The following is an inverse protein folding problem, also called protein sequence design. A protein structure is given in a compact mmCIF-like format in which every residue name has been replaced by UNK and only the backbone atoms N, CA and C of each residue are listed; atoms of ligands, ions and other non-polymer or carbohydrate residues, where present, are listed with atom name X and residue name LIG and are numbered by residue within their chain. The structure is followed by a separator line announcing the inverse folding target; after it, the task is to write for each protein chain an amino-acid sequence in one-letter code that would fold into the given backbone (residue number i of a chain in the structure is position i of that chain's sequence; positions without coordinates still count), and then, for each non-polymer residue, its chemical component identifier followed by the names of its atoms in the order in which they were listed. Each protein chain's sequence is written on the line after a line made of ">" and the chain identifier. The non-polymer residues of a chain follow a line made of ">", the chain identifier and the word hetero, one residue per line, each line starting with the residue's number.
data_IF_130994330252
#
_entry.id   IF_130994330252
#
_cell.length_a   1.000
_cell.length_b   1.000
_cell.length_c   1.000
_cell.angle_alpha   90.00
_cell.angle_beta   90.00
_cell.angle_gamma   90.00
#
_symmetry.space_group_name_H-M   'P 1'
#
loop_
_entity.id
_entity.type
_entity.pdbx_description
1 polymer ?
#
# COMPACT_ATOMS: atom_id res chain seq x y z
N UNK A 1 10.92 2.41 -5.32
CA UNK A 1 11.95 1.31 -5.93
C UNK A 1 13.15 1.45 -5.25
N UNK A 2 14.31 0.55 -4.83
CA UNK A 2 14.97 0.33 -4.11
C UNK A 2 16.05 0.59 -5.00
N UNK A 3 16.94 1.35 -3.84
CA UNK A 3 18.56 2.12 -4.82
C UNK A 3 19.65 0.68 -4.49
N UNK A 4 19.25 -0.36 -5.57
CA UNK A 4 20.26 -1.65 -5.40
C UNK A 4 21.11 -1.38 -6.42
N UNK A 5 21.77 -0.44 -7.65
CA UNK A 5 22.49 -0.43 -8.90
C UNK A 5 21.05 -0.09 -10.13
N UNK A 6 21.77 0.06 -11.39
CA UNK A 6 21.61 0.34 -12.27
C UNK A 6 20.46 0.31 -12.48
N UNK A 7 19.16 1.16 -13.04
CA UNK A 7 18.23 0.82 -13.85
C UNK A 7 17.99 0.33 -15.36
N UNK A 8 17.13 -1.26 -15.11
CA UNK A 8 17.41 -1.55 -16.12
C UNK A 8 15.83 -1.64 -17.10
N UNK A 9 15.79 -2.12 -17.97
CA UNK A 9 14.23 -2.32 -19.13
C UNK A 9 13.32 -2.57 -18.09
N UNK A 10 13.43 -3.63 -17.21
CA UNK A 10 11.95 -3.87 -16.33
C UNK A 10 11.98 -3.07 -15.49
N UNK A 11 12.63 -1.89 -15.13
CA UNK A 11 12.05 -1.30 -14.09
C UNK A 11 10.87 -0.07 -15.21
N UNK A 12 11.52 0.50 -16.16
CA UNK A 12 10.83 1.59 -17.47
C UNK A 12 9.11 0.64 -17.19
N UNK A 13 9.12 -0.82 -17.53
CA UNK A 13 7.79 -1.07 -17.54
C UNK A 13 6.58 -0.63 -16.19
N UNK A 14 7.22 -0.72 -14.74
CA UNK A 14 6.94 -0.01 -13.47
C UNK A 14 6.69 1.92 -14.14
N UNK A 15 7.42 2.14 -14.49
CA UNK A 15 7.18 3.94 -14.77
C UNK A 15 6.27 3.97 -15.85
N UNK A 16 6.08 3.35 -16.74
CA UNK A 16 5.43 3.61 -18.02
C UNK A 16 3.83 3.49 -17.42
N UNK A 17 3.57 2.48 -16.24
CA UNK A 17 2.32 2.56 -15.96
C UNK A 17 1.88 3.67 -15.19
N UNK A 18 3.00 4.34 -14.18
CA UNK A 18 2.95 5.58 -13.58
C UNK A 18 2.78 6.44 -14.58
N UNK A 19 3.76 6.70 -15.16
CA UNK A 19 3.36 7.80 -16.37
C UNK A 19 2.27 8.07 -16.94
N UNK A 20 0.99 7.11 -17.80
CA UNK A 20 0.01 6.44 -17.78
C UNK A 20 -1.02 7.68 -16.49
N UNK A 21 -0.90 6.78 -15.27
CA UNK A 21 -2.21 7.24 -14.08
C UNK A 21 -1.41 8.53 -14.30
N UNK A 22 -0.67 9.43 -14.29
CA UNK A 22 0.09 10.84 -14.51
C UNK A 22 -0.84 11.18 -15.24
N UNK A 23 -0.61 11.02 -16.85
CA UNK A 23 -1.63 11.61 -17.20
C UNK A 23 -2.83 11.73 -17.21
N UNK A 24 -3.55 10.66 -16.65
CA UNK A 24 -4.65 10.67 -16.27
C UNK A 24 -5.21 11.53 -15.22
N UNK A 25 -3.91 12.57 -14.44
CA UNK A 25 -4.41 13.11 -13.50
C UNK A 25 -4.57 12.87 -12.30
N UNK A 26 -3.44 11.54 -12.12
CA UNK A 26 -3.46 11.05 -10.97
C UNK A 26 -2.01 11.85 -10.04
N UNK A 27 -2.29 11.93 -8.83
CA UNK A 27 -1.04 12.63 -8.01
C UNK A 27 0.00 11.64 -7.88
N UNK A 28 1.05 11.78 -7.83
CA UNK A 28 2.05 10.37 -8.35
C UNK A 28 3.06 10.82 -7.08
N UNK A 29 3.47 9.79 -6.33
CA UNK A 29 4.51 9.45 -5.26
C UNK A 29 5.52 8.43 -5.60
N UNK A 30 6.63 8.72 -5.83
CA UNK A 30 7.47 7.93 -6.01
C UNK A 30 8.40 7.69 -4.37
N UNK A 31 8.61 6.24 -3.92
CA UNK A 31 9.65 6.19 -2.86
C UNK A 31 10.84 5.74 -3.56
N UNK A 32 11.79 6.26 -3.00
CA UNK A 32 13.63 5.95 -2.90
C UNK A 32 13.42 4.86 -1.62
N UNK A 33 13.64 3.63 -1.82
CA UNK A 33 13.85 2.75 -1.09
C UNK A 33 14.54 2.58 -0.17
N UNK A 34 15.39 3.44 0.44
CA UNK A 34 17.05 3.48 1.15
C UNK A 34 16.80 3.01 2.20
N UNK A 35 15.79 2.83 3.19
CA UNK A 35 16.13 2.16 4.61
C UNK A 35 15.36 0.32 4.10
N UNK A 36 15.18 0.32 3.09
CA UNK A 36 15.02 -1.16 2.67
C UNK A 36 16.17 -1.82 2.13
N UNK A 37 16.70 -1.25 1.18
CA UNK A 37 18.66 -1.51 0.73
C UNK A 37 19.29 -1.49 1.90
N UNK A 38 19.31 -0.46 3.01
CA UNK A 38 19.96 -0.69 4.33
C UNK A 38 19.58 -2.14 4.80
N UNK A 39 18.22 -2.37 4.72
CA UNK A 39 17.83 -3.20 5.64
C UNK A 39 18.34 -4.95 4.98
N UNK A 40 18.35 -5.37 3.68
CA UNK A 40 18.43 -5.98 2.98
C UNK A 40 19.94 -6.46 2.38
N UNK A 41 20.01 -5.58 1.66
CA UNK A 41 21.42 -5.49 1.26
C UNK A 41 22.72 -4.97 1.89
N UNK A 42 22.56 -4.07 3.06
CA UNK A 42 23.53 -3.67 3.75
C UNK A 42 23.99 -2.26 3.01
N UNK A 43 23.48 -1.63 2.26
CA UNK A 43 23.75 -0.60 1.28
C UNK A 43 23.67 0.38 2.38
N UNK A 44 24.77 1.65 2.63
CA UNK A 44 24.46 3.00 3.76
C UNK A 44 23.54 3.87 3.01
N UNK A 45 23.02 4.12 4.37
CA UNK A 45 21.93 5.42 3.23
C UNK A 45 22.43 6.42 2.30
N UNK A 46 23.65 6.89 2.85
CA UNK A 46 24.66 8.00 1.61
C UNK A 46 24.44 7.36 0.17
N UNK A 47 25.17 5.96 0.32
CA UNK A 47 25.56 5.55 -0.85
C UNK A 47 24.13 4.95 -1.77
N UNK A 48 22.64 4.64 -0.92
CA UNK A 48 21.27 4.74 -1.66
C UNK A 48 21.05 5.61 -2.17
N UNK A 49 21.31 7.21 -1.47
CA UNK A 49 20.48 7.91 -1.72
C UNK A 49 21.75 8.75 -3.22
N UNK A 50 23.23 8.56 -3.05
CA UNK A 50 23.96 8.70 -5.00
C UNK A 50 23.21 7.65 -5.17
N UNK A 51 22.94 6.39 -5.24
CA UNK A 51 22.71 5.63 -6.14
C UNK A 51 21.49 6.47 -7.02
N UNK A 52 20.06 6.78 -6.04
CA UNK A 52 19.10 7.10 -6.68
C UNK A 52 19.13 8.29 -7.33
N UNK A 53 19.84 9.21 -6.75
CA UNK A 53 20.13 10.17 -7.42
C UNK A 53 20.68 10.40 -8.67
N UNK A 54 21.56 9.32 -8.98
CA UNK A 54 22.48 9.51 -10.18
C UNK A 54 21.53 8.15 -10.97
N UNK A 55 21.11 7.44 -10.76
CA UNK A 55 20.74 6.24 -11.45
C UNK A 55 18.96 6.23 -11.55
N UNK A 56 18.55 6.56 -10.48
CA UNK A 56 16.74 6.18 -10.68
C UNK A 56 16.11 7.96 -10.70
N UNK A 57 16.26 9.18 -10.55
CA UNK A 57 15.72 10.19 -10.76
C UNK A 57 15.92 10.86 -12.14
N UNK A 58 17.36 10.61 -12.80
CA UNK A 58 17.18 11.03 -13.86
C UNK A 58 16.87 9.77 -14.97
N UNK A 59 16.73 8.70 -14.73
CA UNK A 59 15.94 7.60 -15.79
C UNK A 59 14.13 8.00 -15.30
N UNK A 60 13.67 8.39 -14.32
CA UNK A 60 12.25 8.88 -14.13
C UNK A 60 11.94 10.12 -14.91
N UNK A 61 12.63 10.82 -14.68
CA UNK A 61 12.57 12.19 -16.12
C UNK A 61 12.87 11.75 -17.78
N UNK A 62 13.59 10.96 -17.98
CA UNK A 62 14.08 10.32 -19.14
C UNK A 62 13.03 9.69 -19.52
N UNK A 63 12.01 8.97 -18.80
CA UNK A 63 11.12 8.07 -18.92
C UNK A 63 9.59 8.41 -18.93
N UNK A 64 9.98 10.06 -18.94
CA UNK A 64 8.62 11.28 -18.98
C UNK A 64 7.57 11.62 -17.93
N UNK A 65 8.34 11.30 -16.41
CA UNK A 65 7.62 11.57 -15.71
C UNK A 65 7.67 12.71 -15.53
N UNK A 66 6.29 13.70 -15.47
CA UNK A 66 6.36 14.89 -14.93
C UNK A 66 6.95 15.50 -13.62
N UNK A 67 8.56 16.13 -12.95
CA UNK A 67 8.78 17.01 -12.08
C UNK A 67 7.99 17.57 -11.18
N UNK A 68 6.64 18.50 -12.13
CA UNK A 68 6.27 19.12 -11.00
C UNK A 68 4.95 18.40 -10.55
N UNK A 69 4.36 17.56 -10.83
CA UNK A 69 3.21 16.50 -10.17
C UNK A 69 3.72 15.54 -9.34
N UNK A 70 5.08 14.97 -9.58
CA UNK A 70 5.96 13.89 -8.83
C UNK A 70 6.63 14.55 -7.60
N UNK A 71 5.98 13.62 -6.72
CA UNK A 71 6.42 13.57 -5.38
C UNK A 71 7.51 12.07 -4.92
N UNK A 72 8.80 12.86 -5.24
CA UNK A 72 9.88 11.82 -5.10
C UNK A 72 10.64 12.06 -3.73
N UNK A 73 10.38 10.95 -2.63
CA UNK A 73 11.30 11.22 -1.24
C UNK A 73 11.87 9.77 -1.42
N UNK A 74 12.65 10.16 -0.39
CA UNK A 74 13.54 8.65 0.53
C UNK A 74 12.73 8.43 1.44
N UNK A 75 12.71 6.92 2.00
CA UNK A 75 12.04 6.41 3.15
C UNK A 75 12.89 7.34 4.28
N UNK A 76 14.02 7.62 4.31
CA UNK A 76 14.62 7.70 5.80
C UNK A 76 14.13 9.06 6.08
N UNK A 77 14.10 10.10 5.00
CA UNK A 77 13.80 11.14 4.79
C UNK A 77 12.16 11.63 5.35
N UNK A 78 11.19 10.75 5.91
CA UNK A 78 9.91 10.58 5.60
C UNK A 78 9.55 10.02 7.19
N UNK A 79 9.53 10.72 8.32
CA UNK A 79 9.44 9.99 10.07
C UNK A 79 7.47 9.92 9.77
N UNK A 80 7.06 10.22 8.35
CA UNK A 80 5.22 9.91 9.11
C UNK A 80 5.44 8.59 8.23
N UNK A 81 6.22 8.14 7.67
CA UNK A 81 6.09 6.48 7.17
C UNK A 81 6.23 5.47 8.16
N UNK A 82 7.47 6.25 8.95
CA UNK A 82 8.07 5.26 9.71
C UNK A 82 7.18 5.31 11.48
N UNK A 83 5.98 6.57 11.00
CA UNK A 83 5.34 6.67 12.34
C UNK A 83 3.89 5.62 11.77
N UNK A 84 4.16 5.27 10.62
CA UNK A 84 2.66 4.75 10.48
C UNK A 84 2.90 3.27 10.40
N UNK A 85 4.28 3.01 9.67
CA UNK A 85 4.55 1.89 10.14
C UNK A 85 4.46 0.91 11.54
N UNK A 86 4.95 1.66 12.24
CA UNK A 86 5.23 0.85 13.45
C UNK A 86 3.63 0.97 14.32
N UNK A 87 2.80 2.32 13.73
CA UNK A 87 1.44 2.15 14.29
C UNK A 87 0.68 0.84 13.45
N UNK A 88 0.92 0.32 12.04
CA UNK A 88 0.80 -0.79 11.51
C UNK A 88 0.80 -1.79 11.98
N UNK A 89 2.04 -2.29 12.48
CA UNK A 89 2.86 -2.99 13.39
C UNK A 89 2.12 -3.76 14.28
N UNK A 90 1.14 -2.80 15.02
CA UNK A 90 0.10 -3.68 16.34
C UNK A 90 -1.13 -4.39 15.15
N UNK A 91 -0.62 -4.46 14.14
CA UNK A 91 -1.87 -5.12 13.55
C UNK A 91 -1.75 -6.61 12.90
N UNK A 92 -0.59 -6.77 12.59
CA UNK A 92 0.23 -7.72 12.68
C UNK A 92 1.14 -8.56 13.41
N UNK A 93 1.49 -9.98 13.41
CA UNK A 93 2.37 -10.33 14.14
C UNK A 93 3.50 -10.80 13.44
N UNK A 94 4.63 -11.41 14.01
CA UNK A 94 5.67 -12.32 13.62
C UNK A 94 5.08 -13.56 12.79
N UNK A 95 4.69 -14.74 13.22
CA UNK A 95 3.89 -15.45 12.57
C UNK A 95 3.32 -15.27 11.02
N UNK A 96 2.56 -14.21 10.98
CA UNK A 96 1.98 -13.58 9.39
C UNK A 96 3.59 -13.35 8.84
N UNK A 97 4.37 -12.60 9.34
CA UNK A 97 5.34 -12.25 8.58
C UNK A 97 6.07 -13.48 7.79
N UNK A 98 6.65 -14.88 9.00
CA UNK A 98 7.04 -15.60 8.68
C UNK A 98 6.42 -16.47 7.99
N UNK A 99 4.94 -16.55 7.98
CA UNK A 99 4.08 -17.04 6.90
C UNK A 99 4.41 -16.53 5.10
N UNK A 100 4.39 -15.33 5.26
CA UNK A 100 4.46 -14.59 4.12
C UNK A 100 5.92 -14.55 3.25
N UNK A 101 6.99 -14.16 4.39
CA UNK A 101 8.45 -13.75 3.78
C UNK A 101 9.27 -14.95 3.90
N UNK A 102 8.89 -16.17 4.81
CA UNK A 102 9.51 -17.14 4.93
C UNK A 102 11.07 -16.80 6.32
N UNK A 103 10.58 -15.76 6.95
CA UNK A 103 11.59 -14.64 8.32
C UNK A 103 11.56 -16.63 9.15
N UNK A 104 12.85 -16.24 9.46
CA UNK A 104 13.31 -17.06 10.33
C UNK A 104 13.61 -16.46 12.13
N UNK A 105 14.51 -17.10 12.84
CA UNK A 105 14.84 -16.57 14.09
C UNK A 105 15.77 -16.06 14.01
N UNK A 106 16.76 -16.38 12.65
CA UNK A 106 18.11 -15.24 12.54
C UNK A 106 18.19 -14.96 11.95
N UNK A 107 16.71 -13.73 11.29
CA UNK A 107 16.35 -12.82 10.12
C UNK A 107 16.61 -11.39 11.36
N UNK A 108 17.61 -10.71 10.47
CA UNK A 108 17.97 -9.07 11.20
C UNK A 108 16.46 -8.68 11.17
N UNK A 109 16.47 -7.57 12.17
CA UNK A 109 15.20 -7.02 12.71
C UNK A 109 14.72 -6.03 11.78
N UNK A 110 15.37 -5.06 11.24
CA UNK A 110 15.76 -4.17 10.47
C UNK A 110 14.70 -4.70 8.70
N UNK A 111 15.19 -5.98 8.65
CA UNK A 111 14.78 -6.94 7.20
C UNK A 111 13.33 -7.43 7.84
N UNK A 112 13.17 -7.43 9.20
CA UNK A 112 11.68 -7.62 9.35
C UNK A 112 10.98 -6.86 9.47
N UNK A 113 11.36 -5.18 9.79
CA UNK A 113 10.84 -4.20 9.81
C UNK A 113 10.64 -3.61 8.32
N UNK A 114 11.20 -4.00 7.32
CA UNK A 114 10.93 -3.87 5.94
C UNK A 114 9.49 -3.68 5.37
N UNK A 115 8.84 -4.89 5.51
CA UNK A 115 7.28 -4.46 4.85
C UNK A 115 6.66 -4.17 5.42
N UNK A 116 6.75 -3.44 6.90
CA UNK A 116 5.93 -2.55 7.63
C UNK A 116 6.17 -0.89 7.15
N UNK A 117 7.70 -1.22 6.56
CA UNK A 117 8.16 0.24 6.40
C UNK A 117 7.26 0.44 4.83
N UNK A 118 7.93 -0.54 4.20
CA UNK A 118 6.63 -0.83 2.56
C UNK A 118 5.12 -0.73 2.88
N UNK A 119 4.73 -1.00 3.71
CA UNK A 119 2.95 -0.88 4.06
C UNK A 119 2.97 0.75 4.52
N UNK A 120 3.69 1.57 5.19
CA UNK A 120 3.32 2.56 5.54
C UNK A 120 3.43 3.72 4.35
N UNK A 121 4.81 3.03 3.27
CA UNK A 121 4.96 3.79 1.79
C UNK A 121 3.84 4.02 1.40
N UNK A 122 2.78 2.76 1.02
CA UNK A 122 1.68 2.70 0.42
C UNK A 122 0.67 3.52 0.77
N UNK A 123 0.79 3.36 2.24
CA UNK A 123 -0.76 3.68 2.53
C UNK A 123 -0.57 5.51 3.08
N UNK A 124 0.82 6.04 3.33
CA UNK A 124 0.73 7.23 3.98
C UNK A 124 0.12 8.75 2.96
N UNK A 125 0.18 8.18 1.95
CA UNK A 125 -0.61 9.46 0.64
C UNK A 125 -1.99 9.81 1.68
N UNK A 126 -2.66 9.05 2.01
CA UNK A 126 -3.91 8.93 2.49
C UNK A 126 -3.62 9.99 3.88
N UNK A 127 -2.80 9.88 4.52
CA UNK A 127 -2.59 10.80 6.15
C UNK A 127 -2.88 12.44 5.17
N UNK A 128 -3.26 13.03 6.44
CA UNK A 128 -4.32 14.44 6.30
C UNK A 128 -2.97 15.31 5.87
N UNK A 129 -1.87 15.52 6.17
CA UNK A 129 -0.38 16.34 5.46
C UNK A 129 -0.01 15.73 4.33
N UNK A 130 -0.70 14.57 3.19
CA UNK A 130 -0.14 14.57 1.83
C UNK A 130 -1.74 14.33 1.48
N UNK A 131 -2.74 14.87 1.68
CA UNK A 131 -3.77 15.33 0.74
C UNK A 131 -5.48 14.01 1.27
N UNK A 132 -5.19 13.16 2.57
CA UNK A 132 -6.36 12.92 2.96
C UNK A 132 -6.77 11.67 2.49
N UNK A 133 -7.81 11.05 3.02
CA UNK A 133 -8.41 9.57 2.77
C UNK A 133 -9.19 10.19 0.68
N UNK A 134 -8.45 8.84 0.08
CA UNK A 134 -8.10 8.98 -1.15
C UNK A 134 -7.79 7.30 -1.55
N UNK A 135 -8.19 7.26 -2.82
CA UNK A 135 -7.94 5.91 -3.48
C UNK A 135 -6.23 5.90 -3.66
N UNK A 136 -5.92 4.61 -3.38
CA UNK A 136 -4.05 4.46 -3.98
C UNK A 136 -4.38 3.28 -5.10
N UNK A 137 -3.63 3.43 -5.83
CA UNK A 137 -3.23 2.77 -6.70
C UNK A 137 -1.68 2.29 -6.83
N UNK A 138 -1.23 1.57 -7.06
CA UNK A 138 0.27 1.18 -6.95
C UNK A 138 0.14 0.04 -8.14
N UNK A 139 1.26 0.69 -9.14
CA UNK A 139 1.69 -0.28 -10.09
C UNK A 139 3.12 -1.42 -9.82
N UNK A 140 3.05 -2.32 -9.78
CA UNK A 140 3.91 -3.36 -9.41
C UNK A 140 3.92 -4.78 -10.22
N UNK A 141 5.33 -4.90 -9.94
CA UNK A 141 5.76 -6.07 -10.51
C UNK A 141 5.17 -7.45 -10.08
N UNK A 142 4.48 -8.54 -10.57
CA UNK A 142 4.29 -9.88 -9.62
C UNK A 142 4.35 -10.15 -8.42
N UNK A 143 5.93 -10.42 -8.40
CA UNK A 143 6.64 -10.80 -7.05
C UNK A 143 6.30 -9.77 -5.95
N UNK A 144 5.81 -8.45 -6.12
CA UNK A 144 5.22 -7.17 -5.13
C UNK A 144 3.94 -7.64 -4.41
N UNK A 145 3.32 -8.60 -4.83
CA UNK A 145 1.77 -8.83 -4.61
C UNK A 145 1.42 -9.48 -2.89
N UNK A 146 2.69 -9.96 -2.52
CA UNK A 146 2.81 -10.54 -0.91
C UNK A 146 2.60 -9.25 -0.09
N UNK A 147 3.28 -8.40 -0.64
CA UNK A 147 3.37 -6.47 0.22
C UNK A 147 2.01 -6.13 -0.05
N UNK A 148 1.48 -6.37 -1.13
CA UNK A 148 -0.10 -5.11 -1.51
C UNK A 148 -0.57 -6.04 -0.39
N UNK A 149 -1.12 -7.49 -0.50
CA UNK A 149 -1.85 -8.26 0.97
C UNK A 149 -1.76 -8.09 1.56
N UNK A 150 -0.19 -8.07 2.42
CA UNK A 150 0.20 -7.52 3.74
C UNK A 150 -0.85 -6.54 4.06
N UNK A 151 -0.26 -5.52 3.01
CA UNK A 151 -1.03 -3.85 3.24
C UNK A 151 -2.79 -3.80 3.52
N UNK A 152 -3.37 -4.67 2.35
CA UNK A 152 -4.38 -4.46 2.47
C UNK A 152 -4.84 -5.18 4.29
N UNK A 153 -4.46 -6.37 4.31
CA UNK A 153 -5.25 -7.21 5.64
C UNK A 153 -5.24 -6.20 6.47
N UNK A 154 -3.39 -5.25 6.75
CA UNK A 154 -2.99 -5.24 7.92
C UNK A 154 -4.28 -3.28 7.78
N UNK A 155 -4.51 -2.70 6.57
CA UNK A 155 -5.40 -1.33 6.37
C UNK A 155 -6.92 -2.04 6.83
N UNK A 156 -7.29 -3.67 6.50
CA UNK A 156 -8.41 -3.46 6.54
C UNK A 156 -8.55 -4.21 8.45
N UNK A 157 -7.73 -4.53 9.14
CA UNK A 157 -7.45 -4.85 10.52
C UNK A 157 -7.44 -3.31 11.40
N UNK A 158 -7.55 -2.25 10.24
CA UNK A 158 -7.73 -0.72 11.38
C UNK A 158 -9.06 -0.29 11.08
N UNK A 159 -10.02 -1.01 10.84
CA UNK A 159 -11.24 -0.42 10.45
C UNK A 159 -12.30 -0.88 11.72
N UNK A 160 -12.65 0.51 12.39
CA UNK A 160 -13.77 -0.07 13.26
C UNK A 160 -14.92 -0.40 12.99
N UNK A 161 -16.07 -0.35 11.87
CA UNK A 161 -16.40 -0.69 10.62
C UNK A 161 -16.76 -1.85 9.54
N UNK A 162 -17.40 -2.85 10.02
CA UNK A 162 -17.18 -3.43 8.53
C UNK A 162 -18.58 -3.65 8.30
N UNK A 163 -18.78 -3.80 6.81
CA UNK A 163 -20.40 -3.84 5.92
C UNK A 163 -19.94 -4.76 5.46
N UNK A 164 -21.11 -5.71 5.45
CA UNK A 164 -21.39 -6.93 4.76
C UNK A 164 -22.93 -6.98 3.93
N UNK A 165 -22.74 -7.62 2.81
CA UNK A 165 -24.16 -7.92 2.17
C UNK A 165 -25.18 -8.81 3.66
N UNK A 166 -26.20 -8.78 3.15
CA UNK A 166 -27.23 -9.65 4.09
C UNK A 166 -27.90 -10.91 3.16
N UNK A 167 -27.78 -12.15 3.56
CA UNK A 167 -28.76 -12.79 2.66
C UNK A 167 -29.87 -12.66 2.13
N UNK A 168 -30.67 -11.61 3.07
CA UNK A 168 -32.15 -11.47 2.91
C UNK A 168 -32.28 -9.89 2.30
N UNK A 169 -31.50 -9.38 1.65
CA UNK A 169 -31.26 -8.08 0.91
C UNK A 169 -30.55 -7.22 2.44
N UNK A 170 -30.14 -5.73 1.75
CA UNK A 170 -29.62 -4.91 2.11
C UNK A 170 -28.04 -5.45 2.85
N UNK A 171 -27.49 -3.80 3.79
CA UNK A 171 -26.40 -4.39 4.05
C UNK A 171 -26.26 -4.33 5.43
N UNK A 172 -25.17 -4.94 6.26
CA UNK A 172 -25.27 -4.78 8.03
C UNK A 172 -24.10 -4.31 8.00
N UNK A 173 -23.90 -3.15 8.61
CA UNK A 173 -22.71 -2.40 9.32
C UNK A 173 -22.51 -2.99 10.81
N UNK A 174 -21.52 -4.15 11.27
CA UNK A 174 -20.69 -4.54 12.77
C UNK A 174 -19.66 -3.37 12.83
N UNK A 175 -20.18 -3.03 14.40
CA UNK A 175 -18.81 -2.36 15.20
C UNK A 175 -17.71 -2.93 15.70
N UNK A 176 -16.27 -3.32 15.46
CA UNK A 176 -15.62 -4.00 15.69
C UNK A 176 -14.82 -3.05 17.09
N UNK A 177 -14.92 -3.58 17.83
CA UNK A 177 -14.05 -3.50 19.26
C UNK A 177 -12.99 -3.60 19.49
N UNK A 178 -12.30 -4.50 18.56
CA UNK A 178 -11.27 -4.85 18.55
C UNK A 178 -9.85 -3.83 18.21
N UNK A 179 -10.63 -2.79 17.28
CA UNK A 179 -10.06 -2.23 16.00
C UNK A 179 -10.37 -0.96 17.03
N UNK A 180 -10.89 -0.40 17.89
CA UNK A 180 -10.79 1.04 18.20
C UNK A 180 -9.66 1.12 19.02
N UNK A 181 -9.46 2.53 19.34
CA UNK A 181 -8.57 2.87 19.90
C UNK A 181 -9.76 3.02 21.26
N UNK A 182 -8.78 2.45 22.61
CA UNK A 182 -10.03 2.31 23.93
C UNK A 182 -9.93 3.47 24.64
N UNK A 183 -9.51 4.67 24.13
CA UNK A 183 -9.52 5.77 24.51
C UNK A 183 -10.65 6.84 23.84
N UNK A 184 -10.85 6.28 22.46
CA UNK A 184 -11.61 7.33 21.54
C UNK A 184 -13.28 6.80 21.98
N UNK A 185 -13.36 5.54 22.98
CA UNK A 185 -14.65 5.00 22.82
C UNK A 185 -14.63 4.42 24.01
N UNK A 186 -14.29 4.87 25.12
CA UNK A 186 -14.19 4.68 26.36
C UNK A 186 -14.25 3.04 26.76
N UNK A 187 -13.80 2.41 26.12
CA UNK A 187 -13.72 0.85 26.42
C UNK A 187 -12.48 0.52 27.43
N UNK A 188 -13.80 0.20 28.62
CA UNK A 188 -13.24 -0.46 29.72
C UNK A 188 -12.72 -1.07 29.95
N UNK A 189 -11.90 -1.54 31.25
CA UNK A 189 -10.61 -2.46 31.37
C UNK A 189 -11.20 -4.03 30.97
N UNK A 190 -12.49 -4.38 30.59
CA UNK A 190 -12.68 -5.64 29.88
C UNK A 190 -13.22 -5.63 29.15
N UNK A 191 -12.51 -4.63 28.36
CA UNK A 191 -12.28 -4.63 26.39
C UNK A 191 -14.20 -4.51 25.81
N UNK A 192 -15.00 -3.94 26.96
CA UNK A 192 -16.58 -3.28 26.57
C UNK A 192 -16.96 -2.11 26.26
N UNK A 193 -17.06 -2.04 25.28
CA UNK A 193 -17.64 -0.60 24.99
C UNK A 193 -18.86 -0.06 25.90
N UNK A 194 -18.75 1.13 26.35
CA UNK A 194 -20.15 1.48 27.21
C UNK A 194 -21.11 1.47 26.50
N UNK A 195 -22.62 1.23 27.08
CA UNK A 195 -23.84 1.57 26.01
C UNK A 195 -24.24 2.86 25.20
N UNK A 196 -23.80 4.18 26.43
CA UNK A 196 -24.37 5.48 25.46
C UNK A 196 -23.11 5.65 24.69
N UNK A 197 -21.64 5.45 25.03
CA UNK A 197 -20.64 5.08 23.60
C UNK A 197 -21.49 4.46 22.29
N UNK A 198 -21.90 3.37 22.69
CA UNK A 198 -22.08 2.48 21.55
C UNK A 198 -23.19 3.29 21.21
N UNK A 199 -24.48 3.83 21.69
CA UNK A 199 -25.52 4.75 21.53
C UNK A 199 -25.28 5.76 20.47
N UNK A 200 -24.20 6.70 21.39
CA UNK A 200 -23.91 7.92 20.61
C UNK A 200 -23.64 7.48 18.76
N UNK A 201 -22.70 6.41 19.20
CA UNK A 201 -22.06 5.95 17.55
C UNK A 201 -22.75 5.85 16.59
N UNK A 202 -24.13 4.61 17.06
CA UNK A 202 -24.73 4.60 16.24
C UNK A 202 -25.37 5.63 15.82
N UNK A 203 -25.86 6.66 16.58
CA UNK A 203 -26.83 8.05 16.00
C UNK A 203 -25.87 8.91 15.43
N UNK A 204 -24.55 8.78 15.42
CA UNK A 204 -23.64 9.39 14.16
C UNK A 204 -23.29 8.57 12.90
N UNK A 205 -23.87 7.30 12.92
CA UNK A 205 -23.50 6.39 11.86
C UNK A 205 -24.97 6.55 11.01
N UNK A 206 -26.08 6.93 11.67
CA UNK A 206 -27.47 7.30 10.85
C UNK A 206 -27.22 8.18 10.82
N UNK A 207 -26.62 9.41 11.26
CA UNK A 207 -27.15 11.40 10.79
C UNK A 207 -25.64 10.63 9.22
N UNK A 208 -25.11 10.52 9.29
CA UNK A 208 -23.48 10.04 8.29
C UNK A 208 -24.33 9.18 6.90
N UNK A 209 -24.78 8.67 7.41
CA UNK A 209 -25.74 7.96 6.11
C UNK A 209 -26.88 8.19 5.74
N UNK A 210 -27.82 9.06 6.29
CA UNK A 210 -29.23 9.83 6.09
C UNK A 210 -28.66 10.76 4.79
N UNK A 211 -27.79 11.49 4.55
CA UNK A 211 -27.62 12.17 3.15
C UNK A 211 -27.15 11.42 2.28
N UNK A 212 -27.35 9.82 1.95
CA UNK A 212 -26.87 8.84 1.17
C UNK A 212 -28.38 8.43 0.80
N UNK A 213 -29.51 8.87 1.67
CA UNK A 213 -30.52 8.46 0.66
C UNK A 213 -31.26 7.45 1.89
N UNK A 214 -30.89 7.02 2.88
CA UNK A 214 -30.85 5.60 3.71
C UNK A 214 -31.54 5.95 4.69
N UNK A 215 -32.83 5.88 4.59
CA UNK A 215 -33.99 6.60 6.01
C UNK A 215 -34.36 5.69 6.72
N UNK A 216 -34.34 4.25 6.76
CA UNK A 216 -34.70 2.85 6.89
C UNK A 216 -33.49 1.83 8.16
N UNK A 217 -33.54 3.14 8.95
CA UNK A 217 -32.00 2.25 9.26
C UNK A 217 -32.28 1.30 10.54
N UNK A 218 -32.27 0.04 10.78
CA UNK A 218 -32.09 -0.60 11.95
C UNK A 218 -31.18 -0.97 12.87
N UNK A 219 -30.92 0.14 13.89
CA UNK A 219 -30.07 -0.08 14.76
C UNK A 219 -29.77 -1.42 15.99
N UNK A 220 -29.58 -2.02 16.65
CA UNK A 220 -29.20 -3.10 17.26
C UNK A 220 -27.38 -2.61 17.87
N UNK A 221 -27.67 -1.73 18.99
CA UNK A 221 -26.35 -1.46 19.81
C UNK A 221 -25.93 -2.21 20.41
N UNK A 222 -26.79 -2.88 21.27
CA UNK A 222 -26.54 -4.39 21.84
C UNK A 222 -25.87 -5.22 21.23
N UNK A 223 -25.92 -5.90 19.82
CA UNK A 223 -25.41 -6.37 19.21
C UNK A 223 -24.13 -5.69 18.66
N UNK A 224 -24.06 -4.36 18.54
CA UNK A 224 -23.02 -3.58 17.78
C UNK A 224 -23.15 -3.65 16.14
N UNK A 225 -24.86 -4.09 15.50
CA UNK A 225 -24.44 -3.76 13.78
C UNK A 225 -26.06 -2.67 13.93
N UNK A 226 -26.02 -2.37 12.96
CA UNK A 226 -27.13 -1.37 12.20
C UNK A 226 -27.23 -1.69 10.45
N UNK A 227 -28.47 -2.24 10.59
CA UNK A 227 -29.14 -3.06 9.01
C UNK A 227 -29.18 -1.90 8.18
N UNK A 228 -29.20 -1.60 6.83
CA UNK A 228 -29.55 -0.94 5.96
C UNK A 228 -30.09 -2.06 4.60
N UNK A 229 -31.52 -1.88 4.74
CA UNK A 229 -32.71 -2.47 4.21
C UNK A 229 -32.36 -1.83 3.19
N UNK A 230 -32.65 -1.25 2.23
CA UNK A 230 -32.96 -0.29 1.24
C UNK A 230 -31.68 -0.39 0.32
N UNK A 231 -30.54 -0.61 0.94
CA UNK A 231 -29.03 -0.95 0.28
C UNK A 231 -28.84 -2.42 -0.47
N UNK A 232 -28.11 -2.36 -1.55
CA UNK A 232 -27.87 -3.46 -2.41
C UNK A 232 -26.26 -3.44 -2.37
N UNK A 233 -25.83 -4.62 -2.87
CA UNK A 233 -23.99 -4.82 -3.36
C UNK A 233 -23.22 -3.84 -3.85
N UNK A 234 -23.84 -3.29 -4.74
CA UNK A 234 -23.21 -1.72 -5.49
C UNK A 234 -23.57 -0.85 -4.63
N UNK A 235 -23.62 -0.55 -3.32
CA UNK A 235 -23.72 0.64 -2.39
C UNK A 235 -22.75 0.15 -1.14
N UNK A 236 -22.07 -0.95 -1.39
CA UNK A 236 -20.92 -1.60 -0.38
C UNK A 236 -19.98 -0.61 -0.80
N UNK A 237 -19.32 -0.05 -1.46
CA UNK A 237 -18.18 0.98 -1.75
C UNK A 237 -18.50 2.43 -1.28
N UNK A 238 -19.98 3.09 -1.88
CA UNK A 238 -20.12 4.57 -1.12
C UNK A 238 -20.42 4.32 0.12
N UNK A 239 -20.97 3.06 0.88
CA UNK A 239 -21.26 3.05 2.64
C UNK A 239 -19.47 3.03 3.43
N UNK A 240 -19.17 2.03 2.82
CA UNK A 240 -17.64 2.02 3.24
C UNK A 240 -17.30 3.04 2.88
N UNK A 241 -17.21 4.14 1.76
CA UNK A 241 -16.05 4.99 2.01
C UNK A 241 -16.64 6.12 2.92
N UNK A 242 -17.87 6.39 3.41
CA UNK A 242 -18.66 7.60 4.67
C UNK A 242 -18.41 7.16 5.40
N UNK A 243 -18.10 5.43 5.94
CA UNK A 243 -17.82 4.75 7.16
C UNK A 243 -16.08 5.46 7.54
N UNK A 244 -15.48 5.27 6.47
CA UNK A 244 -14.03 5.66 6.76
C UNK A 244 -13.71 7.12 7.09
N UNK A 245 -14.78 7.70 6.53
CA UNK A 245 -14.82 9.09 6.66
C UNK A 245 -15.21 9.28 8.40
N UNK A 246 -16.32 8.64 8.44
CA UNK A 246 -16.84 8.94 9.66
C UNK A 246 -15.85 8.85 11.33
N UNK A 247 -14.98 7.47 10.06
CA UNK A 247 -13.90 6.89 11.72
C UNK A 247 -12.71 8.06 11.72
N UNK A 248 -12.30 8.85 10.70
CA UNK A 248 -11.59 9.69 10.82
C UNK A 248 -11.84 10.75 11.70
N UNK A 249 -13.20 11.63 11.37
CA UNK A 249 -14.26 12.48 12.52
C UNK A 249 -13.95 12.07 13.74
N UNK A 250 -13.82 10.51 14.42
CA UNK A 250 -14.02 10.18 15.46
C UNK A 250 -12.19 9.80 15.93
N UNK A 251 -11.36 9.97 15.24
CA UNK A 251 -9.89 9.63 16.00
C UNK A 251 -9.02 8.56 15.20
N UNK A 252 -9.97 7.82 14.27
CA UNK A 252 -9.65 6.43 14.05
C UNK A 252 -8.88 6.81 12.62
N UNK A 253 -7.92 5.84 12.10
CA UNK A 253 -7.37 5.55 11.49
C UNK A 253 -8.17 5.78 9.70
N UNK A 254 -9.44 5.40 9.67
CA UNK A 254 -10.18 5.12 8.57
C UNK A 254 -9.18 5.01 7.19
N UNK A 255 -8.11 3.59 6.54
CA UNK A 255 -7.81 3.80 6.05
C UNK A 255 -7.54 2.87 4.36
N UNK A 256 -8.21 3.26 3.62
CA UNK A 256 -9.04 2.61 2.70
C UNK A 256 -7.20 1.45 2.11
N UNK A 257 -7.90 -0.01 2.12
CA UNK A 257 -7.02 -0.83 1.44
C UNK A 257 -6.40 -0.30 -0.14
N UNK A 258 -4.97 -0.50 -0.41
CA UNK A 258 -4.81 0.13 -1.47
C UNK A 258 -5.11 -0.85 -2.79
N UNK A 259 -5.39 -0.55 -4.26
CA UNK A 259 -5.67 -1.35 -5.52
C UNK A 259 -3.96 -1.49 -6.11
N UNK A 260 -4.01 -2.57 -7.04
CA UNK A 260 -2.67 -2.70 -7.75
C UNK A 260 -2.91 -2.71 -9.19
N UNK A 261 -1.89 -2.53 -9.86
CA UNK A 261 -1.82 -2.75 -11.24
C UNK A 261 -0.61 -3.67 -11.27
N UNK A 262 -0.78 -5.12 -12.26
CA UNK A 262 0.31 -5.81 -12.13
C UNK A 262 1.09 -6.13 -13.80
N UNK A 263 2.11 -5.77 -13.99
CA UNK A 263 3.05 -6.63 -15.07
C UNK A 263 3.81 -7.66 -14.81
N UNK A 264 4.04 -8.06 -15.88
CA UNK A 264 4.47 -9.55 -16.11
C UNK A 264 6.35 -9.12 -16.04
N UNK A 265 7.25 -10.07 -15.22
CA UNK A 265 8.35 -9.92 -15.50
C UNK A 265 9.26 -9.43 -17.30
N UNK A 266 9.96 -8.27 -17.01
CA UNK A 266 11.00 -8.41 -18.02
C UNK A 266 11.57 -9.40 -18.28
N UNK A 267 11.90 -10.32 -19.27
CA UNK A 267 12.45 -11.62 -19.93
C UNK A 267 13.69 -11.13 -19.79
N UNK A 268 15.18 -11.01 -19.02
CA UNK A 268 16.26 -11.16 -20.01
C UNK A 268 16.70 -11.45 -21.07
N UNK A 269 17.88 -11.34 -21.22
CA UNK A 269 18.51 -11.98 -22.84
C UNK A 269 18.82 -13.45 -23.03
N UNK A 270 18.79 -13.93 -21.73
CA UNK A 270 18.70 -15.82 -21.80
C UNK A 270 17.54 -16.39 -21.42
N UNK A 271 16.32 -15.53 -21.26
CA UNK A 271 15.06 -16.13 -21.33
C UNK A 271 14.83 -16.21 -19.41
N UNK A 272 15.37 -15.86 -18.54
CA UNK A 272 15.48 -15.66 -17.19
C UNK A 272 15.04 -13.91 -16.72
N UNK A 273 14.07 -13.79 -15.80
CA UNK A 273 13.95 -12.69 -15.41
C UNK A 273 14.99 -11.71 -15.14
N UNK A 274 15.09 -10.51 -16.01
CA UNK A 274 15.67 -9.29 -15.86
C UNK A 274 16.50 -8.66 -14.67
N UNK A 275 17.50 -8.88 -14.12
CA UNK A 275 18.08 -8.45 -13.28
C UNK A 275 19.74 -7.71 -13.16
N UNK A 276 19.53 -6.66 -11.96
CA UNK A 276 20.53 -5.83 -12.28
C UNK A 276 22.29 -6.59 -11.99
N UNK A 277 21.77 -7.78 -10.81
CA UNK A 277 23.06 -8.64 -10.78
C UNK A 277 23.23 -9.46 -12.26
N UNK A 278 23.13 -9.23 -12.62
CA UNK A 278 23.56 -10.48 -14.02
C UNK A 278 23.58 -9.24 -15.25
N UNK A 279 24.62 -8.38 -15.36
CA UNK A 279 24.94 -7.34 -16.36
C UNK A 279 24.73 -8.06 -17.86
N UNK A 280 25.29 -9.18 -17.70
CA UNK A 280 25.34 -9.79 -18.94
C UNK A 280 23.77 -10.19 -20.14
N UNK A 281 22.84 -10.22 -18.94
CA UNK A 281 22.01 -10.71 -19.46
C UNK A 281 20.75 -9.55 -19.76
N UNK A 282 21.24 -7.84 -19.03
CA UNK A 282 20.27 -7.19 -18.66
C UNK A 282 20.50 -5.81 -19.94
N UNK A 283 19.44 -5.10 -20.33
CA UNK A 283 19.37 -4.11 -20.53
C UNK A 283 19.66 -3.06 -19.57
N UNK A 284 20.25 -2.23 -19.55
CA UNK A 284 20.56 -0.97 -18.70
C UNK A 284 19.83 0.34 -19.24
N UNK A 285 19.43 1.22 -18.69
CA UNK A 285 18.76 2.30 -19.32
C UNK A 285 19.80 3.26 -19.51
N UNK A 286 21.21 3.47 -19.02
CA UNK A 286 22.47 3.86 -19.57
C UNK A 286 23.04 3.12 -20.29
N UNK A 287 22.60 2.31 -21.02
CA UNK A 287 23.86 1.12 -21.75
C UNK A 287 24.31 2.35 -23.37
N UNK A 288 25.11 2.20 -23.64
CA UNK A 288 25.79 2.96 -25.01
C UNK A 288 25.46 1.75 -25.94
N UNK A 289 24.84 2.21 -27.03
CA UNK A 289 24.48 1.64 -28.31
C UNK A 289 25.10 0.49 -28.94
N UNK A 290 26.48 0.68 -28.85
CA UNK A 290 27.18 -0.22 -28.72
C UNK A 290 27.36 -1.69 -27.80
N UNK A 291 27.37 -1.37 -26.52
CA UNK A 291 27.32 -2.27 -25.72
C UNK A 291 25.71 -3.40 -25.69
N UNK A 292 24.32 -2.39 -25.66
CA UNK A 292 23.27 -2.90 -25.93
C UNK A 292 23.24 -4.05 -27.70
N UNK A 293 23.64 -3.18 -28.22
CA UNK A 293 24.17 -4.43 -29.93
C UNK A 293 25.16 -5.93 -29.80
N UNK A 294 25.79 -5.73 -28.71
CA UNK A 294 26.91 -6.62 -28.08
C UNK A 294 25.63 -7.51 -27.48
N UNK A 295 24.90 -7.69 -26.15
CA UNK A 295 23.92 -8.05 -25.48
C UNK A 295 22.95 -8.70 -26.44
N UNK A 296 22.33 -7.91 -27.24
CA UNK A 296 21.30 -8.44 -28.32
C UNK A 296 21.98 -9.31 -29.08
N UNK A 297 22.63 -9.56 -29.42
CA UNK A 297 23.71 -10.39 -30.56
C UNK A 297 24.07 -11.76 -29.88
N UNK A 298 24.11 -11.80 -28.64
CA UNK A 298 24.53 -12.58 -27.22
C UNK A 298 22.96 -13.39 -26.92
N UNK A 299 21.76 -12.99 -27.40
CA UNK A 299 20.38 -13.11 -26.63
C UNK A 299 19.69 -14.39 -26.98
N UNK A 300 19.52 -15.28 -26.00
CA UNK A 300 19.07 -17.00 -26.53
C UNK A 300 17.72 -16.73 -26.97
N UNK A 301 18.18 -17.20 -28.74
CA UNK A 301 17.21 -17.31 -29.20
C UNK A 301 16.15 -18.14 -30.03
N UNK A 302 16.06 -19.05 -29.08
CA UNK A 302 15.05 -20.34 -28.55
C UNK A 302 15.83 -21.29 -29.09
N UNK A 303 16.84 -21.13 -29.58
CA UNK A 303 17.08 -22.85 -30.19
C UNK A 303 17.54 -23.58 -28.56
N UNK A 304 17.59 -25.26 -29.25
CA UNK A 304 17.50 -26.29 -27.96
C UNK A 304 19.23 -25.95 -27.92
N UNK A 305 19.69 -25.95 -26.65
CA UNK A 305 21.36 -26.20 -26.56
C UNK A 305 21.92 -27.76 -27.37
#
# INVERSE_FOLDING_TARGET
>A
LMPSGRMHLGHSMVIEQVRWFQEQGADITVTVADLEALATRGTSLEEGRQIALKEYVHNYAALGLNPKTTNVYFQSGRPEVQRLAFTLGRRTNLSEFEAIYGFKGDTNLAHVQAPLVQAGDIIHPQLEEFGGLRPIVVPVGVDQDPHLRLTRGIAGKTHWFNVKARKAGGLTISLSVQNSNSEAFGVSANGKVDRQVRESIFERLKSSLAPMGYSDLISNPKHGTLDIPGANTSDVAQVRMCLLRLEREMGGMGLMPPSSTYHRFAIGLTGEKMSSSKPQTTIFMDDAHEEMSKKVKRAFSGGQP
#
